data_IF_029274842268
#
_entry.id   IF_029274842268
#
_cell.length_a   1.000
_cell.length_b   1.000
_cell.length_c   1.000
_cell.angle_alpha   90.00
_cell.angle_beta   90.00
_cell.angle_gamma   90.00
#
_symmetry.space_group_name_H-M   'P 1'
#
loop_
_entity.id
_entity.type
_entity.pdbx_description
1 polymer ?
#
# COMPACT_ATOMS: atom_id res chain seq x y z
N UNK A 1 9.47 6.71 -2.60
CA UNK A 1 7.82 7.67 -1.33
C UNK A 1 7.07 6.71 -1.74
N UNK A 2 6.73 6.33 -0.80
CA UNK A 2 5.46 5.31 -0.63
C UNK A 2 4.06 5.99 0.45
N UNK A 3 3.31 5.22 -0.56
CA UNK A 3 1.62 6.28 -0.03
C UNK A 3 0.76 5.42 -0.29
N UNK A 4 -0.38 5.63 0.58
CA UNK A 4 -1.72 5.04 0.54
C UNK A 4 -2.28 5.54 -0.62
N UNK A 5 -3.64 4.68 -1.07
CA UNK A 5 -4.36 5.29 -1.84
C UNK A 5 -5.68 5.84 -1.22
N UNK A 6 -6.11 6.40 -1.90
CA UNK A 6 -6.66 7.96 -1.32
C UNK A 6 -6.39 8.91 -0.48
N UNK A 7 -4.83 8.49 0.14
CA UNK A 7 -4.13 10.20 0.92
C UNK A 7 -3.51 11.23 -0.08
N UNK A 8 -3.09 11.78 0.76
CA UNK A 8 -2.15 12.76 -0.07
C UNK A 8 -0.35 13.25 -0.16
N UNK A 9 0.17 13.51 -0.96
CA UNK A 9 1.86 13.16 -0.77
C UNK A 9 2.04 14.75 -1.08
N UNK A 10 3.18 15.15 -0.04
CA UNK A 10 3.79 16.83 -0.32
C UNK A 10 5.22 16.03 -1.26
N UNK A 11 5.42 16.52 -2.85
CA UNK A 11 6.43 16.45 -3.26
C UNK A 11 7.03 17.75 -3.26
N UNK A 12 7.88 17.43 -2.48
CA UNK A 12 8.88 19.17 -3.19
C UNK A 12 10.07 19.73 -4.32
N UNK A 13 10.13 20.85 -4.72
CA UNK A 13 10.48 20.87 -5.81
C UNK A 13 12.45 21.40 -5.39
N UNK A 14 13.42 21.55 -6.22
CA UNK A 14 14.34 21.75 -5.95
C UNK A 14 14.59 22.97 -4.36
N UNK A 15 15.48 23.49 -4.31
CA UNK A 15 15.44 24.21 -3.03
C UNK A 15 16.38 25.34 -3.97
N UNK A 16 15.54 26.30 -4.20
CA UNK A 16 15.85 27.55 -5.48
C UNK A 16 15.47 28.98 -4.77
N UNK A 17 15.93 29.91 -3.96
CA UNK A 17 15.33 30.98 -3.69
C UNK A 17 15.25 31.63 -5.40
N UNK A 18 13.83 33.04 -5.05
CA UNK A 18 13.18 33.57 -5.89
C UNK A 18 12.82 32.70 -7.28
N UNK A 19 11.84 32.03 -7.32
CA UNK A 19 11.35 30.93 -8.35
C UNK A 19 10.54 31.87 -9.17
N UNK A 20 11.02 31.79 -10.59
CA UNK A 20 10.21 32.64 -11.68
C UNK A 20 9.96 31.63 -12.40
N UNK A 21 9.97 30.33 -12.35
CA UNK A 21 9.35 29.25 -13.78
C UNK A 21 9.40 27.83 -12.58
N UNK A 22 8.06 27.71 -12.55
CA UNK A 22 8.00 26.03 -12.14
C UNK A 22 7.73 25.35 -12.80
N UNK A 23 8.16 23.68 -13.20
CA UNK A 23 7.31 22.74 -14.07
C UNK A 23 7.31 21.43 -13.50
N UNK A 24 6.19 20.79 -13.26
CA UNK A 24 5.94 19.04 -13.07
C UNK A 24 5.85 18.55 -13.99
N UNK A 25 6.57 17.19 -13.86
CA UNK A 25 6.06 16.55 -14.62
C UNK A 25 6.09 15.15 -14.56
N UNK A 26 5.35 14.07 -14.92
CA UNK A 26 5.17 12.69 -14.70
C UNK A 26 6.03 11.94 -15.65
N UNK A 27 6.83 10.98 -14.98
CA UNK A 27 7.57 10.06 -16.42
C UNK A 27 7.13 8.98 -16.31
N UNK A 28 6.29 8.68 -17.65
CA UNK A 28 5.84 7.32 -18.17
C UNK A 28 6.69 7.26 -19.47
N UNK A 29 6.82 6.10 -18.74
CA UNK A 29 7.85 5.44 -20.18
C UNK A 29 8.87 6.19 -20.83
N UNK A 30 9.76 6.95 -20.15
CA UNK A 30 10.52 8.32 -20.46
C UNK A 30 9.67 9.19 -21.63
N UNK A 31 8.34 9.21 -21.47
CA UNK A 31 7.95 10.46 -22.36
C UNK A 31 7.56 11.37 -20.97
N UNK A 32 7.64 12.58 -21.00
CA UNK A 32 6.90 13.45 -20.15
C UNK A 32 6.16 13.94 -20.45
N UNK A 33 4.87 13.76 -19.07
CA UNK A 33 3.76 14.36 -18.90
C UNK A 33 3.56 15.61 -17.91
N UNK A 34 3.17 16.69 -18.44
CA UNK A 34 2.84 18.17 -17.77
C UNK A 34 1.85 18.03 -16.38
N UNK A 35 1.95 17.73 -15.74
CA UNK A 35 1.26 18.41 -14.58
C UNK A 35 1.14 20.00 -14.12
N UNK A 36 1.79 20.74 -13.95
CA UNK A 36 1.83 22.02 -13.87
C UNK A 36 2.88 22.38 -14.64
N UNK A 37 2.46 23.87 -14.98
CA UNK A 37 3.57 24.67 -15.30
C UNK A 37 3.24 26.37 -14.48
N UNK A 38 4.24 26.44 -13.81
CA UNK A 38 4.05 28.45 -12.68
C UNK A 38 5.25 29.20 -13.60
N UNK A 39 4.36 30.32 -13.65
CA UNK A 39 5.60 31.69 -14.02
C UNK A 39 4.81 32.75 -13.19
N UNK A 40 5.86 32.94 -12.87
CA UNK A 40 5.49 34.39 -11.44
C UNK A 40 4.90 35.62 -12.00
N UNK A 41 5.40 35.65 -12.97
CA UNK A 41 4.62 37.22 -13.96
C UNK A 41 2.60 36.86 -13.73
N UNK A 42 2.34 35.48 -13.84
CA UNK A 42 0.99 35.69 -14.60
C UNK A 42 0.48 34.93 -13.16
N UNK A 43 1.14 34.76 -11.77
CA UNK A 43 0.32 34.54 -10.22
C UNK A 43 -0.37 33.10 -10.42
N UNK A 44 -0.86 32.77 -11.11
CA UNK A 44 -1.86 31.76 -11.89
C UNK A 44 -1.02 30.47 -12.58
N UNK A 45 -1.27 29.39 -11.24
CA UNK A 45 -0.34 28.31 -12.22
C UNK A 45 -1.36 27.19 -13.65
N UNK A 46 -0.93 26.65 -14.40
CA UNK A 46 -1.11 26.18 -15.24
C UNK A 46 -1.33 24.75 -15.07
N UNK A 47 -2.87 23.58 -14.38
CA UNK A 47 -2.57 22.76 -13.98
C UNK A 47 -3.40 21.89 -15.51
N UNK A 48 -2.84 20.68 -15.73
CA UNK A 48 -2.94 19.92 -16.84
C UNK A 48 -4.17 18.97 -16.10
N UNK A 49 -5.18 18.69 -17.63
CA UNK A 49 -6.32 18.15 -17.12
C UNK A 49 -6.70 16.93 -16.17
N UNK A 50 -5.30 16.30 -16.65
CA UNK A 50 -5.06 14.27 -16.24
C UNK A 50 -5.14 14.79 -13.98
N UNK A 51 -4.32 16.14 -13.62
CA UNK A 51 -4.26 16.83 -12.39
C UNK A 51 -5.31 17.88 -11.53
N UNK A 52 -5.95 18.14 -12.83
CA UNK A 52 -7.07 19.11 -12.09
C UNK A 52 -8.02 18.66 -10.66
N UNK A 53 -7.96 19.66 -9.96
CA UNK A 53 -8.60 19.14 -8.97
C UNK A 53 -8.17 18.24 -7.85
N UNK A 54 -6.59 17.94 -8.19
CA UNK A 54 -6.31 17.36 -7.62
C UNK A 54 -4.55 17.99 -7.04
N UNK A 55 -4.48 19.13 -7.63
CA UNK A 55 -3.08 19.51 -7.30
C UNK A 55 -3.04 20.81 -6.60
N UNK A 56 -2.18 21.04 -5.04
CA UNK A 56 -1.99 22.08 -4.77
C UNK A 56 -0.60 22.68 -5.02
N UNK A 57 -0.77 23.43 -5.50
CA UNK A 57 0.61 24.47 -5.57
C UNK A 57 0.56 25.69 -4.54
N UNK A 58 2.35 25.47 -4.44
CA UNK A 58 3.05 26.00 -3.43
C UNK A 58 4.18 26.97 -4.08
N UNK A 59 3.74 28.26 -4.53
CA UNK A 59 4.39 29.12 -4.94
C UNK A 59 5.61 29.49 -4.75
N UNK A 60 5.77 29.90 -3.00
CA UNK A 60 7.04 30.56 -2.19
C UNK A 60 7.99 29.23 -2.64
N UNK A 61 8.33 27.74 -2.73
CA UNK A 61 8.69 26.37 -2.90
C UNK A 61 8.73 25.92 -4.20
N UNK A 62 7.86 26.27 -5.10
CA UNK A 62 7.27 24.94 -6.16
C UNK A 62 6.85 23.91 -5.90
N UNK A 63 6.42 23.96 -4.74
CA UNK A 63 6.47 22.14 -4.21
C UNK A 63 4.79 21.98 -4.68
N UNK A 64 4.61 20.86 -4.71
CA UNK A 64 2.98 20.08 -5.39
C UNK A 64 2.49 19.31 -3.92
N UNK A 65 1.23 19.50 -3.32
CA UNK A 65 0.43 18.38 -2.64
C UNK A 65 -0.59 17.75 -3.41
N UNK A 66 -0.27 16.17 -4.04
CA UNK A 66 -0.70 15.79 -5.07
C UNK A 66 -2.04 14.69 -4.15
N UNK A 67 -3.22 15.38 -4.11
CA UNK A 67 -4.40 14.65 -3.76
C UNK A 67 -4.83 13.56 -4.22
N UNK A 68 -5.55 12.76 -3.45
CA UNK A 68 -6.25 11.89 -4.07
C UNK A 68 -5.83 10.48 -4.66
N UNK A 69 -4.50 10.28 -4.08
CA UNK A 69 -3.81 9.43 -4.59
C UNK A 69 -4.98 7.91 -5.09
N UNK A 70 -3.81 7.90 -6.50
CA UNK A 70 -4.79 6.17 -6.70
C UNK A 70 -3.16 5.70 -7.40
N UNK A 71 -3.35 4.23 -7.32
CA UNK A 71 -2.12 3.16 -7.82
C UNK A 71 -1.60 3.98 -8.79
N UNK A 72 -2.27 4.12 -10.02
CA UNK A 72 -2.28 4.46 -11.14
C UNK A 72 -1.36 5.80 -11.66
N UNK A 73 -1.15 6.82 -10.28
CA UNK A 73 -0.40 7.56 -9.45
C UNK A 73 1.20 7.15 -9.47
N UNK A 74 1.36 6.01 -9.13
CA UNK A 74 2.93 5.28 -8.99
C UNK A 74 3.48 5.60 -10.16
N UNK A 75 4.72 6.09 -10.00
CA UNK A 75 5.44 6.54 -11.04
C UNK A 75 6.91 7.12 -10.76
N UNK A 76 7.50 8.12 -11.55
CA UNK A 76 8.56 8.88 -11.30
C UNK A 76 7.87 10.75 -11.75
N UNK A 77 8.05 11.55 -10.75
CA UNK A 77 8.20 12.86 -10.67
C UNK A 77 8.88 13.83 -10.92
N UNK A 78 9.15 14.72 -11.83
CA UNK A 78 10.25 15.11 -11.73
C UNK A 78 9.87 16.75 -11.76
N UNK A 79 10.36 18.21 -10.79
CA UNK A 79 10.26 19.03 -10.94
C UNK A 79 11.52 19.99 -11.53
N UNK A 80 10.92 20.79 -12.62
CA UNK A 80 12.35 22.20 -12.41
C UNK A 80 11.94 23.37 -12.49
N UNK A 81 12.82 24.43 -11.72
CA UNK A 81 12.58 25.20 -11.50
C UNK A 81 13.23 26.27 -12.31
N UNK A 82 13.05 26.99 -12.88
CA UNK A 82 14.12 28.63 -13.28
C UNK A 82 14.86 27.84 -14.80
N UNK A 83 14.17 26.40 -15.68
CA UNK A 83 14.63 25.59 -16.50
C UNK A 83 15.79 24.80 -16.21
N UNK A 84 16.48 25.17 -14.99
CA UNK A 84 17.91 24.07 -14.71
C UNK A 84 17.61 22.97 -14.53
N UNK A 85 17.46 22.23 -15.44
CA UNK A 85 17.12 20.80 -15.50
C UNK A 85 18.42 20.02 -14.02
N UNK A 86 19.47 20.39 -14.58
CA UNK A 86 20.72 19.59 -13.72
C UNK A 86 20.13 19.90 -12.08
N UNK A 87 19.44 20.63 -11.58
CA UNK A 87 18.97 20.51 -10.56
C UNK A 87 17.22 20.67 -10.06
N UNK A 88 16.68 19.92 -11.44
CA UNK A 88 15.82 19.53 -11.22
C UNK A 88 15.38 17.95 -10.07
N UNK A 89 14.46 18.56 -9.22
CA UNK A 89 14.49 17.23 -8.24
C UNK A 89 13.40 16.15 -8.83
N UNK A 90 13.92 15.11 -8.61
CA UNK A 90 13.27 13.97 -9.18
C UNK A 90 12.43 12.99 -7.82
N UNK A 91 11.78 12.49 -8.04
CA UNK A 91 10.26 11.83 -6.56
C UNK A 91 9.68 10.39 -7.53
N UNK A 92 10.48 9.53 -7.12
CA UNK A 92 9.72 8.18 -7.08
C UNK A 92 8.48 8.00 -6.47
N UNK A 93 7.41 8.06 -6.43
CA UNK A 93 6.66 7.48 -5.98
C UNK A 93 5.93 6.37 -6.10
N UNK A 94 5.58 5.45 -4.88
CA UNK A 94 4.64 4.39 -5.34
C UNK A 94 3.32 4.20 -4.13
N UNK A 95 2.05 4.28 -4.62
CA UNK A 95 0.75 4.11 -3.83
C UNK A 95 0.25 2.79 -3.98
N UNK A 96 -0.24 2.49 -2.77
CA UNK A 96 -0.16 1.27 -2.71
C UNK A 96 -1.76 0.64 -1.96
N UNK A 97 -2.31 0.36 -2.49
CA UNK A 97 -4.00 0.14 -1.86
C UNK A 97 -3.82 -0.49 -0.74
N UNK A 98 -4.92 -0.12 0.61
CA UNK A 98 -4.77 -0.74 1.53
C UNK A 98 -5.08 -1.93 2.02
N UNK A 99 -4.76 -2.92 2.77
CA UNK A 99 -5.30 -4.48 2.98
C UNK A 99 -6.42 -4.67 2.73
N UNK A 100 -7.26 -5.35 2.00
CA UNK A 100 -8.46 -5.82 2.46
C UNK A 100 -8.71 -6.34 3.45
N UNK A 101 -10.29 -6.47 4.60
CA UNK A 101 -10.45 -7.13 5.11
C UNK A 101 -9.92 -8.91 5.24
N UNK A 102 -9.26 -9.52 5.29
CA UNK A 102 -9.29 -11.09 4.98
C UNK A 102 -10.89 -11.62 5.83
N UNK A 103 -10.62 -12.93 5.02
CA UNK A 103 -11.58 -13.53 5.42
C UNK A 103 -10.85 -15.30 5.80
N UNK A 104 -11.52 -15.34 7.24
CA UNK A 104 -11.08 -16.90 7.94
C UNK A 104 -11.98 -17.80 7.50
N UNK A 105 -11.56 -18.75 6.90
CA UNK A 105 -12.69 -20.45 7.00
C UNK A 105 -11.83 -21.60 7.27
N UNK A 106 -12.44 -22.74 7.54
CA UNK A 106 -12.00 -24.26 8.32
C UNK A 106 -12.89 -24.98 7.04
N UNK A 107 -11.88 -26.08 7.01
CA UNK A 107 -12.78 -27.17 5.95
C UNK A 107 -13.14 -28.04 6.80
N UNK A 108 -12.83 -28.50 8.58
CA UNK A 108 -13.37 -29.62 8.61
C UNK A 108 -13.17 -29.06 10.15
N UNK A 109 -14.15 -29.28 11.31
CA UNK A 109 -13.73 -29.26 12.78
C UNK A 109 -13.64 -30.75 13.12
N UNK A 110 -14.05 -31.81 12.49
CA UNK A 110 -14.13 -33.49 13.03
C UNK A 110 -12.71 -33.73 13.45
N UNK A 111 -12.68 -34.01 15.16
CA UNK A 111 -11.63 -35.07 15.92
C UNK A 111 -10.90 -36.02 14.94
N UNK A 112 -9.49 -35.89 15.15
CA UNK A 112 -9.02 -37.35 13.92
C UNK A 112 -9.09 -37.07 12.52
N UNK A 113 -9.72 -36.02 12.37
CA UNK A 113 -9.90 -35.82 10.81
C UNK A 113 -8.73 -34.29 10.59
N UNK A 114 -7.75 -34.37 9.62
CA UNK A 114 -7.18 -32.92 9.18
C UNK A 114 -8.30 -31.62 8.78
N UNK A 115 -7.50 -30.57 9.46
CA UNK A 115 -8.20 -29.06 9.27
C UNK A 115 -7.32 -28.56 8.48
N UNK A 116 -7.93 -27.73 7.55
CA UNK A 116 -7.24 -26.57 7.00
C UNK A 116 -7.72 -25.25 7.43
N UNK A 117 -7.07 -24.56 7.91
CA UNK A 117 -7.63 -23.21 8.43
C UNK A 117 -7.04 -22.25 7.04
N UNK A 118 -7.92 -21.65 6.69
CA UNK A 118 -7.72 -20.51 5.18
C UNK A 118 -7.95 -19.25 5.36
N UNK A 119 -7.12 -18.14 5.04
CA UNK A 119 -6.86 -17.13 4.80
C UNK A 119 -7.24 -16.56 3.66
N UNK A 120 -8.20 -16.47 3.03
CA UNK A 120 -8.55 -15.91 2.16
C UNK A 120 -8.18 -14.32 2.09
N UNK A 121 -7.42 -13.74 0.99
CA UNK A 121 -6.94 -12.20 0.72
C UNK A 121 -6.86 -12.05 -0.54
N UNK A 122 -7.10 -10.89 -1.17
CA UNK A 122 -6.45 -11.09 -2.64
C UNK A 122 -5.33 -10.56 -2.77
N UNK A 123 -5.06 -11.32 -4.11
CA UNK A 123 -3.05 -11.89 -4.62
C UNK A 123 -2.67 -10.11 -4.61
N UNK A 124 -1.86 -9.64 -4.69
CA UNK A 124 -1.13 -8.52 -4.94
C UNK A 124 -0.81 -7.40 -3.87
N UNK A 125 -1.96 -7.69 -3.18
CA UNK A 125 -2.16 -6.75 -1.95
C UNK A 125 -1.36 -6.78 -0.89
N UNK A 126 -0.92 -8.17 -0.37
CA UNK A 126 -0.50 -8.46 0.74
C UNK A 126 0.74 -9.16 0.83
N UNK A 127 2.25 -8.54 1.72
CA UNK A 127 3.59 -8.69 1.72
C UNK A 127 3.42 -9.91 2.68
N UNK A 128 3.19 -10.10 3.57
CA UNK A 128 3.23 -10.72 4.84
C UNK A 128 1.79 -11.22 5.47
N UNK A 129 1.85 -12.83 5.99
CA UNK A 129 1.21 -13.38 6.36
C UNK A 129 1.19 -14.41 7.62
N UNK A 130 0.55 -14.09 8.75
CA UNK A 130 1.08 -14.42 10.29
C UNK A 130 -0.18 -15.18 10.51
N UNK A 131 -0.03 -15.77 11.66
CA UNK A 131 -1.11 -16.83 12.53
C UNK A 131 -0.86 -16.41 14.04
N UNK A 132 -1.79 -17.04 14.33
CA UNK A 132 -2.26 -16.90 15.81
C UNK A 132 -3.20 -17.54 16.79
N UNK A 133 -2.40 -18.20 18.07
CA UNK A 133 -3.76 -18.97 18.66
C UNK A 133 -3.91 -18.50 19.90
N UNK A 134 -5.23 -17.62 20.44
CA UNK A 134 -5.12 -16.98 21.73
C UNK A 134 -4.18 -16.07 21.70
N UNK A 135 -4.24 -15.00 20.78
CA UNK A 135 -3.22 -13.72 20.74
C UNK A 135 -1.87 -14.35 20.58
N UNK A 136 -1.14 -15.44 20.45
CA UNK A 136 -0.02 -15.68 20.56
C UNK A 136 0.62 -16.83 19.30
N UNK A 137 1.87 -16.16 18.49
CA UNK A 137 2.02 -16.73 17.82
C UNK A 137 2.35 -18.51 17.86
N UNK A 138 1.35 -19.01 16.51
CA UNK A 138 1.55 -20.33 16.55
C UNK A 138 2.50 -21.07 16.93
N UNK A 139 2.68 -22.32 17.45
CA UNK A 139 4.18 -23.01 17.80
C UNK A 139 4.31 -24.01 16.43
N UNK A 140 5.31 -23.55 15.87
CA UNK A 140 6.43 -24.48 14.94
C UNK A 140 6.16 -25.74 15.21
N UNK A 141 5.38 -26.73 15.94
CA UNK A 141 5.69 -28.11 16.02
C UNK A 141 4.31 -28.83 16.10
N UNK A 142 3.11 -27.83 16.23
CA UNK A 142 1.78 -28.61 16.02
C UNK A 142 1.08 -28.21 14.74
N UNK A 143 1.56 -27.28 14.20
CA UNK A 143 1.05 -27.05 13.06
C UNK A 143 1.81 -26.78 12.03
N UNK A 144 1.43 -27.08 10.51
CA UNK A 144 2.01 -26.80 9.29
C UNK A 144 1.51 -25.52 8.85
N UNK A 145 2.50 -24.54 8.68
CA UNK A 145 1.71 -23.34 7.14
C UNK A 145 2.00 -23.92 5.84
N UNK A 146 1.22 -24.19 5.21
CA UNK A 146 1.27 -25.25 3.71
C UNK A 146 0.85 -23.46 3.18
N UNK A 147 1.40 -23.62 1.59
CA UNK A 147 1.48 -22.59 1.07
C UNK A 147 2.57 -21.59 1.09
N UNK A 148 3.25 -21.26 -0.53
CA UNK A 148 4.30 -20.82 0.05
C UNK A 148 4.07 -18.76 0.70
N UNK A 149 2.89 -18.36 0.46
CA UNK A 149 2.62 -17.24 0.92
C UNK A 149 1.61 -17.23 2.51
N UNK A 150 1.85 -18.36 2.77
CA UNK A 150 1.72 -18.78 4.34
C UNK A 150 0.04 -18.76 4.64
N UNK A 151 -1.11 -18.45 3.80
CA UNK A 151 -2.09 -18.55 3.73
C UNK A 151 -3.03 -19.56 4.44
N UNK A 152 -2.58 -21.01 4.05
CA UNK A 152 -3.03 -21.87 5.25
C UNK A 152 -2.92 -22.60 6.25
N UNK A 153 -3.14 -22.67 7.25
CA UNK A 153 -3.00 -23.19 8.63
C UNK A 153 -3.49 -24.47 8.24
N UNK A 154 -2.59 -26.04 8.13
CA UNK A 154 -2.91 -27.28 8.54
C UNK A 154 -2.46 -27.71 10.12
N UNK A 155 -3.96 -28.63 10.49
CA UNK A 155 -3.41 -28.98 11.66
C UNK A 155 -4.01 -30.86 10.66
N UNK A 156 -3.17 -31.00 11.27
CA UNK A 156 -3.18 -33.03 10.40
C UNK A 156 -3.94 -33.94 11.25
N UNK A 157 -4.34 -34.02 12.67
CA UNK A 157 -5.20 -34.65 13.06
C UNK A 157 -5.97 -33.58 13.89
N UNK A 158 -7.16 -33.51 14.57
CA UNK A 158 -7.54 -32.48 15.19
C UNK A 158 -8.13 -33.24 17.05
N UNK A 159 -7.49 -32.29 17.58
CA UNK A 159 -7.37 -32.95 18.71
C UNK A 159 -8.37 -31.78 19.66
N UNK A 160 -9.22 -32.06 20.99
CA UNK A 160 -9.45 -31.00 21.38
C UNK A 160 -8.38 -29.04 21.85
N UNK A 161 -7.38 -30.23 21.98
CA UNK A 161 -6.21 -29.19 21.94
C UNK A 161 -6.46 -27.90 21.37
N UNK A 162 -6.86 -28.51 20.31
CA UNK A 162 -6.82 -27.37 19.19
C UNK A 162 -8.21 -26.50 19.24
N UNK A 163 -9.12 -26.63 19.91
CA UNK A 163 -9.90 -25.59 19.94
C UNK A 163 -9.18 -24.68 20.34
N UNK A 164 -10.08 -23.28 20.04
CA UNK A 164 -9.76 -22.17 20.64
C UNK A 164 -9.76 -20.94 19.58
N UNK A 165 -9.63 -19.61 19.71
CA UNK A 165 -9.71 -18.39 18.58
C UNK A 165 -8.45 -18.26 17.78
N UNK A 166 -8.48 -18.57 17.13
CA UNK A 166 -7.37 -18.68 15.30
C UNK A 166 -7.57 -17.17 14.52
N UNK A 167 -6.73 -16.07 14.98
CA UNK A 167 -6.39 -15.09 13.71
C UNK A 167 -5.49 -15.56 12.76
N UNK A 168 -5.65 -14.53 11.82
CA UNK A 168 -5.02 -14.42 10.47
C UNK A 168 -4.64 -13.12 10.51
N UNK A 169 -3.32 -12.62 10.13
CA UNK A 169 -3.24 -11.12 10.26
C UNK A 169 -2.40 -11.19 8.77
N UNK A 170 -2.33 -9.98 7.46
CA UNK A 170 -1.78 -9.81 6.74
C UNK A 170 -1.30 -8.02 6.72
N UNK A 171 -0.69 -8.18 5.88
CA UNK A 171 0.07 -6.88 5.86
C UNK A 171 0.56 -6.31 4.80
N UNK A 172 0.67 -5.03 4.33
CA UNK A 172 1.33 -4.67 3.43
C UNK A 172 2.53 -3.73 3.92
N UNK A 173 3.21 -2.69 3.24
CA UNK A 173 4.14 -1.85 3.81
C UNK A 173 3.17 -0.42 4.38
N UNK A 174 2.19 -0.38 3.81
CA UNK A 174 0.86 1.17 4.58
C UNK A 174 -0.39 0.67 5.12
N UNK A 175 -0.39 -0.63 5.85
CA UNK A 175 -1.74 -1.21 6.65
C UNK A 175 -1.47 -2.94 6.88
N UNK A 176 -2.30 -3.01 8.02
CA UNK A 176 -2.65 -4.32 8.26
C UNK A 176 -4.15 -4.88 8.77
N UNK A 177 -4.23 -5.71 8.14
CA UNK A 177 -5.63 -6.41 8.92
C UNK A 177 -5.32 -7.79 9.61
N UNK A 178 -6.54 -7.93 10.46
CA UNK A 178 -6.80 -9.26 11.22
C UNK A 178 -8.18 -9.78 10.91
N UNK A 179 -8.33 -10.64 10.50
CA UNK A 179 -9.56 -12.23 10.62
C UNK A 179 -9.22 -12.87 11.89
N UNK A 180 -10.35 -13.09 12.61
CA UNK A 180 -10.35 -14.66 13.52
C UNK A 180 -11.53 -15.42 13.63
N UNK A 181 -11.24 -16.52 13.40
CA UNK A 181 -12.60 -17.49 14.03
C UNK A 181 -12.33 -18.44 15.38
N UNK A 182 -13.52 -18.63 16.42
CA UNK A 182 -13.08 -19.84 17.08
C UNK A 182 -13.14 -21.07 16.38
N UNK A 183 -12.42 -22.03 16.44
CA UNK A 183 -12.43 -23.66 16.12
C UNK A 183 -13.06 -24.67 17.35
N UNK A 184 -13.63 -25.14 17.03
CA UNK A 184 -14.18 -25.85 18.25
C UNK A 184 -14.57 -27.26 17.52
N UNK A 185 -13.47 -28.34 18.03
CA UNK A 185 -13.35 -29.59 17.50
C UNK A 185 -14.35 -30.43 17.96
N UNK A 186 -15.25 -31.08 17.32
CA UNK A 186 -16.53 -31.72 17.57
C UNK A 186 -15.62 -33.44 17.11
N UNK A 187 -16.72 -34.33 17.82
CA UNK A 187 -16.10 -35.54 17.70
C UNK A 187 -15.53 -36.05 19.47
#
# INVERSE_FOLDING_TARGET
RVAAAGSSVLMHAPDIKNVNFTEWEYIRNATPEFILQYYADYQSPTIYSAYQGRVIFYPKNGSILLQRLRETDSGIYKATVDLMQHKARTTLLEVIEPVPQPKLQFSSNLAGSPIELVCMVPEGTVVSVSWKKEGRPLSPRKCHLLSGNLTVLQIRNAEKSDCGSYSCNVSNMISWKEAALDLTVTG
#
